data_IF_450718270377
#
_entry.id   IF_450718270377
#
_cell.length_a   1.000
_cell.length_b   1.000
_cell.length_c   1.000
_cell.angle_alpha   90.00
_cell.angle_beta   90.00
_cell.angle_gamma   90.00
#
_symmetry.space_group_name_H-M   'P 1'
#
loop_
_entity.id
_entity.type
_entity.pdbx_description
1 polymer ?
#
# COMPACT_ATOMS: atom_id res chain seq x y z
N UNK A 1 -9.52 -3.84 -17.29
CA UNK A 1 -10.77 -3.63 -16.24
C UNK A 1 -10.23 -3.83 -14.93
N UNK A 2 -10.62 -2.36 -13.89
CA UNK A 2 -10.60 -2.71 -12.52
C UNK A 2 -12.18 -2.98 -11.88
N UNK A 3 -11.91 -3.55 -10.99
CA UNK A 3 -13.55 -4.24 -10.47
C UNK A 3 -14.24 -2.74 -10.13
N UNK A 4 -15.70 -2.73 -9.80
CA UNK A 4 -16.07 -1.88 -9.02
C UNK A 4 -16.19 -1.39 -7.88
N UNK A 5 -15.27 -2.72 -7.10
CA UNK A 5 -15.20 -2.45 -5.55
C UNK A 5 -13.92 -1.75 -5.14
N UNK A 6 -13.04 -1.65 -6.28
CA UNK A 6 -12.67 -0.38 -6.03
C UNK A 6 -12.77 1.33 -6.17
N UNK A 7 -13.74 1.90 -6.44
CA UNK A 7 -14.30 2.65 -6.54
C UNK A 7 -15.87 3.26 -5.07
N UNK A 8 -15.47 2.15 -4.44
CA UNK A 8 -16.24 2.36 -3.26
C UNK A 8 -16.01 3.03 -1.99
N UNK A 9 -14.37 3.08 -1.76
CA UNK A 9 -14.11 3.73 -1.00
C UNK A 9 -14.49 5.64 -1.31
N UNK A 10 -14.66 5.80 -2.44
CA UNK A 10 -15.06 7.09 -2.71
C UNK A 10 -16.69 7.58 -2.29
N UNK A 11 -17.35 6.87 -2.02
CA UNK A 11 -18.52 7.07 -1.26
C UNK A 11 -18.83 6.97 -0.06
N UNK A 12 -17.47 6.69 1.19
CA UNK A 12 -17.63 6.61 2.28
C UNK A 12 -18.05 7.98 2.78
N UNK A 13 -17.99 9.25 1.90
CA UNK A 13 -18.03 10.32 2.37
C UNK A 13 -19.91 10.60 2.46
N UNK A 14 -20.71 10.02 1.66
CA UNK A 14 -21.92 10.18 1.62
C UNK A 14 -22.87 8.71 2.41
N UNK A 15 -21.87 8.10 2.48
CA UNK A 15 -22.69 6.41 3.40
C UNK A 15 -22.41 6.94 5.01
N UNK A 16 -21.69 7.75 4.85
CA UNK A 16 -21.12 7.64 6.48
C UNK A 16 -21.17 9.13 7.08
N UNK A 17 -21.99 10.35 6.52
CA UNK A 17 -21.83 11.58 6.74
C UNK A 17 -22.13 11.78 8.62
N UNK A 18 -22.13 10.90 8.82
CA UNK A 18 -21.81 11.28 10.62
C UNK A 18 -19.89 11.26 11.39
N UNK A 19 -19.18 10.53 10.42
CA UNK A 19 -17.89 10.75 10.39
C UNK A 19 -17.05 11.81 9.62
N UNK A 20 -16.21 12.45 10.29
CA UNK A 20 -15.33 13.43 9.95
C UNK A 20 -13.97 12.91 9.38
N UNK A 21 -13.51 11.51 10.22
CA UNK A 21 -12.37 11.39 9.51
C UNK A 21 -12.38 10.03 9.56
N UNK A 22 -11.85 8.97 9.13
CA UNK A 22 -11.50 7.71 9.09
C UNK A 22 -10.44 7.07 8.17
N UNK A 23 -9.97 6.00 8.36
CA UNK A 23 -8.79 5.24 7.91
C UNK A 23 -9.52 4.13 6.96
N UNK A 24 -9.42 4.25 5.64
CA UNK A 24 -9.50 3.40 4.82
C UNK A 24 -7.82 2.27 5.06
N UNK A 25 -8.54 1.20 4.77
CA UNK A 25 -7.54 -0.45 3.82
C UNK A 25 -8.19 -1.11 3.51
N UNK A 26 -7.02 -1.19 2.35
CA UNK A 26 -7.44 -2.23 1.36
C UNK A 26 -7.57 -3.60 2.29
N UNK A 27 -7.68 -4.55 1.71
CA UNK A 27 -8.38 -5.69 2.29
C UNK A 27 -7.29 -6.80 2.14
N UNK A 28 -6.14 -7.03 1.29
CA UNK A 28 -5.34 -7.39 0.79
C UNK A 28 -3.65 -6.82 1.76
N UNK A 29 -4.07 -6.48 3.35
CA UNK A 29 -3.07 -6.26 3.93
C UNK A 29 -2.99 -6.84 5.83
N UNK A 30 -2.35 -6.81 6.11
CA UNK A 30 -2.35 -7.37 7.29
C UNK A 30 -1.76 -6.02 8.71
N UNK A 31 -2.43 -5.34 9.43
CA UNK A 31 -1.86 -4.52 10.41
C UNK A 31 -1.45 -5.10 11.77
N UNK A 32 -0.27 -4.50 12.04
CA UNK A 32 0.66 -5.34 12.55
C UNK A 32 0.73 -3.92 14.35
N UNK A 33 0.74 -2.61 13.10
CA UNK A 33 0.93 -1.23 14.37
C UNK A 33 -0.52 -1.27 15.21
N UNK A 34 -0.31 -0.44 15.74
CA UNK A 34 -1.30 0.48 16.82
C UNK A 34 -1.66 1.36 15.63
N UNK A 35 -3.33 0.80 15.27
CA UNK A 35 -4.05 2.07 14.29
C UNK A 35 -4.82 3.38 14.66
N UNK A 36 -4.32 3.18 16.23
CA UNK A 36 -4.52 4.58 17.02
C UNK A 36 -4.07 5.53 16.49
N UNK A 37 -2.33 5.82 16.92
CA UNK A 37 -1.54 6.62 16.32
C UNK A 37 -2.04 7.21 15.00
N UNK A 38 -2.36 6.04 13.94
CA UNK A 38 -2.69 6.82 12.30
C UNK A 38 -3.99 7.62 12.44
N UNK A 39 -4.94 6.85 13.38
CA UNK A 39 -6.37 8.11 13.10
C UNK A 39 -5.96 8.88 14.14
N UNK A 40 -5.65 9.33 14.77
CA UNK A 40 -4.57 10.49 15.87
C UNK A 40 -3.95 11.43 14.83
N UNK A 41 -3.28 10.88 13.80
CA UNK A 41 -2.46 12.20 13.35
C UNK A 41 -3.92 13.16 12.57
N UNK A 42 -3.15 14.48 12.51
CA UNK A 42 -3.75 15.85 12.26
C UNK A 42 -3.57 16.03 10.46
N UNK A 43 -5.33 15.91 10.32
CA UNK A 43 -5.38 15.69 8.60
C UNK A 43 -6.19 16.98 8.46
N UNK A 44 -5.92 17.99 9.41
CA UNK A 44 -7.57 19.14 8.94
C UNK A 44 -7.03 19.95 7.90
N UNK A 45 -5.62 20.14 7.79
CA UNK A 45 -5.14 21.02 6.64
C UNK A 45 -4.96 20.21 5.06
N UNK A 46 -5.66 19.12 5.13
CA UNK A 46 -5.54 18.10 3.96
C UNK A 46 -6.96 17.21 3.57
N UNK A 47 -7.31 16.94 2.40
CA UNK A 47 -8.14 16.45 2.11
C UNK A 47 -7.71 14.33 2.44
N UNK A 48 -6.24 14.21 2.34
CA UNK A 48 -5.88 12.98 2.74
C UNK A 48 -4.51 12.85 3.26
N UNK A 49 -4.29 11.51 4.33
CA UNK A 49 -2.87 11.28 4.63
C UNK A 49 -3.17 9.79 4.29
N UNK A 50 -1.74 9.66 3.53
CA UNK A 50 -1.18 9.18 2.73
C UNK A 50 0.08 8.38 2.30
N UNK A 51 0.86 7.33 2.10
CA UNK A 51 1.84 6.67 1.89
C UNK A 51 2.94 7.44 0.54
N UNK A 52 3.30 7.83 0.40
CA UNK A 52 4.06 8.37 -1.06
C UNK A 52 4.46 6.84 -1.80
N UNK A 53 4.13 7.28 -3.11
CA UNK A 53 4.68 5.76 -3.76
C UNK A 53 5.48 6.45 -5.03
N UNK A 54 6.59 6.13 -4.53
CA UNK A 54 7.73 6.75 -5.37
C UNK A 54 8.31 6.03 -6.14
N UNK A 55 8.23 4.79 -6.20
CA UNK A 55 7.83 3.97 -7.77
C UNK A 55 7.70 3.89 -8.69
N UNK A 56 6.03 4.75 -8.77
CA UNK A 56 5.26 5.22 -9.39
C UNK A 56 4.94 6.26 -9.85
N UNK A 57 6.01 7.03 -9.42
CA UNK A 57 5.64 8.61 -9.87
C UNK A 57 5.89 8.79 -11.15
N UNK A 58 7.40 8.70 -11.64
CA UNK A 58 7.83 8.46 -13.04
C UNK A 58 6.30 7.78 -14.33
N UNK A 59 5.44 6.92 -13.79
CA UNK A 59 4.69 6.73 -14.76
C UNK A 59 3.39 7.83 -14.73
N UNK A 60 3.44 7.77 -13.41
CA UNK A 60 2.14 9.10 -13.34
C UNK A 60 2.61 10.14 -13.98
N UNK A 61 3.52 10.58 -14.24
CA UNK A 61 4.46 11.95 -15.00
C UNK A 61 4.36 12.00 -16.21
N UNK A 62 4.66 10.64 -16.67
CA UNK A 62 4.47 10.13 -18.28
C UNK A 62 2.99 9.79 -18.88
N UNK A 63 2.21 9.57 -18.03
CA UNK A 63 0.84 8.71 -18.51
C UNK A 63 -0.20 9.74 -18.63
N UNK A 64 -0.18 10.35 -17.30
CA UNK A 64 -1.32 10.74 -16.46
C UNK A 64 -1.62 12.43 -16.39
N UNK A 65 -0.88 12.90 -17.01
CA UNK A 65 -0.47 14.54 -16.91
C UNK A 65 -0.35 15.15 -15.64
N UNK A 66 0.67 14.27 -14.66
CA UNK A 66 1.16 14.67 -13.41
C UNK A 66 2.17 15.36 -13.40
N UNK A 67 2.42 16.71 -13.33
CA UNK A 67 3.85 17.31 -13.05
C UNK A 67 4.73 16.88 -12.68
N UNK A 68 6.18 17.03 -13.57
CA UNK A 68 7.38 15.65 -13.09
C UNK A 68 7.98 16.67 -11.46
N UNK A 69 7.90 15.97 -10.38
CA UNK A 69 8.52 16.33 -8.97
C UNK A 69 7.19 16.14 -8.34
N UNK A 70 5.82 15.77 -8.83
CA UNK A 70 4.72 16.22 -7.97
C UNK A 70 4.52 14.76 -7.36
N UNK A 71 4.46 14.36 -5.88
CA UNK A 71 4.62 13.66 -4.98
C UNK A 71 3.31 12.75 -5.44
N UNK A 72 3.32 11.11 -5.59
CA UNK A 72 1.81 10.58 -5.84
C UNK A 72 2.46 9.73 -4.59
N UNK A 73 0.88 9.19 -4.23
CA UNK A 73 0.57 8.49 -3.37
C UNK A 73 0.47 6.87 -3.76
N UNK A 74 0.33 5.96 -2.94
CA UNK A 74 -0.59 4.66 -3.00
C UNK A 74 -1.96 4.69 -1.83
N UNK A 75 -3.01 4.17 -2.44
CA UNK A 75 -4.41 4.27 -2.15
C UNK A 75 -4.89 3.36 -1.51
N UNK A 76 -3.77 2.39 -0.87
CA UNK A 76 -4.76 1.23 -0.40
C UNK A 76 -4.64 1.35 1.14
N UNK A 77 -3.98 3.15 1.93
CA UNK A 77 -4.19 3.06 3.42
C UNK A 77 -4.54 4.42 2.87
N UNK A 78 -5.27 5.14 3.27
CA UNK A 78 -5.28 6.17 3.49
C UNK A 78 -6.25 7.01 4.86
N UNK A 79 -5.59 7.85 5.32
CA UNK A 79 -6.60 8.66 6.60
C UNK A 79 -7.15 9.44 5.85
N UNK A 80 -8.84 9.44 5.69
CA UNK A 80 -9.32 10.44 4.91
C UNK A 80 -10.00 11.78 5.79
N UNK A 81 -10.28 12.87 5.54
CA UNK A 81 -10.85 14.05 5.64
C UNK A 81 -12.01 14.01 4.88
N UNK A 82 -13.20 13.31 5.88
CA UNK A 82 -14.41 12.73 5.41
C UNK A 82 -15.21 14.77 4.86
N UNK A 83 -14.96 15.13 6.29
CA UNK A 83 -15.19 16.86 6.48
C UNK A 83 -14.79 17.41 4.82
N UNK A 84 -13.79 17.48 4.77
CA UNK A 84 -12.97 18.12 3.28
C UNK A 84 -13.42 17.65 2.39
N UNK A 85 -13.25 16.03 2.06
CA UNK A 85 -14.10 15.62 0.83
C UNK A 85 -16.01 16.16 0.77
N UNK A 86 -16.58 16.43 1.88
CA UNK A 86 -18.20 16.49 1.36
C UNK A 86 -17.91 18.39 0.95
N UNK A 87 -17.06 19.28 1.89
CA UNK A 87 -16.94 20.61 1.50
C UNK A 87 -16.41 20.43 0.14
N UNK A 88 -15.43 20.10 -0.22
CA UNK A 88 -14.93 20.12 -1.16
C UNK A 88 -15.30 19.60 -2.87
N UNK A 89 -16.16 18.31 -2.65
CA UNK A 89 -17.00 17.39 -3.35
C UNK A 89 -16.00 16.52 -3.68
N UNK A 90 -14.45 16.27 -3.16
CA UNK A 90 -13.43 15.71 -4.05
C UNK A 90 -13.53 14.46 -4.34
N UNK A 91 -14.50 13.60 -3.71
CA UNK A 91 -15.08 12.31 -3.38
C UNK A 91 -15.78 12.22 -5.07
N UNK A 92 -16.84 13.00 -5.51
CA UNK A 92 -17.65 13.44 -6.35
C UNK A 92 -16.50 13.42 -7.53
N UNK A 93 -15.88 14.45 -7.47
CA UNK A 93 -15.16 14.74 -8.78
C UNK A 93 -14.07 13.58 -9.08
N UNK A 94 -13.74 12.10 -8.38
CA UNK A 94 -12.52 11.28 -8.33
C UNK A 94 -13.57 10.26 -9.44
N UNK A 95 -15.21 10.19 -8.71
CA UNK A 95 -16.14 9.42 -9.45
C UNK A 95 -16.51 9.70 -10.84
N UNK A 96 -16.31 11.32 -11.28
CA UNK A 96 -16.82 11.63 -12.08
C UNK A 96 -15.64 11.53 -13.31
N UNK A 97 -13.85 11.69 -12.89
CA UNK A 97 -12.86 11.40 -13.38
C UNK A 97 -13.24 10.34 -13.60
N UNK A 98 -12.67 9.51 -12.82
CA UNK A 98 -12.65 7.73 -13.28
C UNK A 98 -13.47 7.51 -14.15
N UNK A 99 -14.67 8.14 -14.38
CA UNK A 99 -15.72 7.79 -15.34
C UNK A 99 -15.79 8.12 -16.44
N UNK A 100 -14.97 9.21 -16.92
CA UNK A 100 -15.14 9.87 -17.70
C UNK A 100 -13.47 9.50 -18.81
N UNK A 101 -12.70 8.87 -17.80
CA UNK A 101 -11.28 8.67 -18.32
C UNK A 101 -10.76 7.34 -18.24
N UNK A 102 -12.14 6.21 -17.62
CA UNK A 102 -11.48 4.91 -17.32
C UNK A 102 -10.64 4.51 -16.31
N UNK A 103 -9.89 5.50 -15.90
CA UNK A 103 -8.88 5.28 -14.87
C UNK A 103 -9.41 5.45 -13.57
N UNK A 104 -8.60 4.19 -12.24
CA UNK A 104 -8.79 3.88 -10.89
C UNK A 104 -9.17 5.06 -10.22
N UNK A 105 -9.70 4.78 -9.39
CA UNK A 105 -9.60 5.64 -7.75
C UNK A 105 -8.34 6.14 -7.34
N UNK A 106 -6.89 5.41 -7.38
CA UNK A 106 -5.59 6.13 -7.29
C UNK A 106 -5.80 7.44 -8.25
N UNK A 107 -5.75 6.75 -9.42
CA UNK A 107 -4.98 7.84 -10.50
C UNK A 107 -5.80 9.11 -10.42
N UNK A 108 -7.13 8.67 -10.40
CA UNK A 108 -8.27 10.25 -9.84
C UNK A 108 -7.83 10.83 -9.06
N UNK A 109 -7.59 10.32 -7.53
CA UNK A 109 -7.36 10.79 -6.67
C UNK A 109 -5.71 11.69 -6.56
N UNK A 110 -4.87 11.24 -6.98
CA UNK A 110 -3.36 11.65 -7.78
C UNK A 110 -3.87 13.07 -8.40
N UNK A 111 -4.33 12.93 -9.34
CA UNK A 111 -4.64 13.49 -10.42
C UNK A 111 -5.09 14.67 -10.12
N UNK A 112 -6.71 14.87 -9.14
CA UNK A 112 -7.20 15.58 -8.58
C UNK A 112 -5.87 16.53 -7.69
N UNK A 113 -5.54 15.64 -6.66
CA UNK A 113 -4.48 16.18 -5.78
C UNK A 113 -3.39 17.30 -5.81
N UNK A 114 -2.81 16.45 -6.85
CA UNK A 114 -1.63 16.93 -7.31
C UNK A 114 -0.60 17.34 -5.96
N UNK A 115 -0.76 16.14 -5.29
CA UNK A 115 0.33 16.52 -4.35
C UNK A 115 0.27 17.18 -3.18
N UNK A 116 -1.17 17.63 -2.92
CA UNK A 116 -2.38 18.35 -2.27
C UNK A 116 -2.37 17.01 -1.03
N UNK A 117 -1.76 16.75 -0.23
CA UNK A 117 -1.84 15.62 0.63
C UNK A 117 -0.70 15.34 2.04
N UNK A 118 -1.19 14.72 3.12
CA UNK A 118 -0.48 14.99 3.75
C UNK A 118 0.48 13.64 3.85
N UNK A 119 2.08 13.61 3.94
CA UNK A 119 2.75 12.38 3.62
C UNK A 119 3.03 12.08 4.83
N UNK A 120 2.53 10.57 5.06
CA UNK A 120 2.68 9.40 6.17
C UNK A 120 3.56 9.27 6.25
N UNK A 121 4.29 8.21 7.29
CA UNK A 121 5.54 7.16 7.52
C UNK A 121 5.40 6.15 6.87
N UNK A 122 6.14 5.49 5.17
CA UNK A 122 5.96 4.46 4.71
C UNK A 122 5.60 3.59 5.33
N UNK A 123 5.47 2.84 6.88
CA UNK A 123 5.45 2.03 7.62
C UNK A 123 4.35 1.61 7.43
N UNK A 124 2.98 2.94 7.37
CA UNK A 124 1.19 2.44 7.59
C UNK A 124 1.13 1.98 5.95
N UNK A 125 1.94 1.99 5.39
CA UNK A 125 1.79 1.23 3.60
C UNK A 125 3.14 0.67 2.82
N UNK A 126 3.49 -0.39 4.09
CA UNK A 126 4.75 -1.02 3.41
C UNK A 126 4.00 -1.99 2.19
N UNK A 127 4.25 -1.41 1.01
CA UNK A 127 3.61 -2.40 -0.29
C UNK A 127 4.70 -3.34 -0.50
N UNK A 128 4.41 -4.81 -1.26
CA UNK A 128 5.44 -5.70 -1.41
C UNK A 128 6.69 -5.43 -2.62
N UNK A 129 6.33 -4.07 -3.02
CA UNK A 129 7.10 -3.68 -4.10
C UNK A 129 8.89 -2.76 -3.35
N UNK A 130 8.40 -2.19 -1.99
CA UNK A 130 9.71 -2.15 -1.50
C UNK A 130 10.43 -3.46 -1.13
N UNK A 131 9.70 -4.56 -0.58
CA UNK A 131 10.42 -5.32 -0.24
C UNK A 131 11.62 -6.35 -1.32
N UNK A 132 10.49 -6.40 -2.54
CA UNK A 132 11.05 -6.65 -3.71
C UNK A 132 12.58 -5.90 -4.43
N UNK A 133 12.61 -4.52 -4.13
CA UNK A 133 13.45 -3.66 -4.29
C UNK A 133 14.68 -3.99 -3.50
N UNK A 134 14.45 -3.56 -1.96
CA UNK A 134 15.36 -3.68 -1.16
C UNK A 134 16.20 -4.69 -1.66
N UNK A 135 15.76 -6.31 -1.20
CA UNK A 135 16.54 -7.64 -1.58
C UNK A 135 17.19 -7.20 -2.80
N UNK A 136 16.76 -6.63 -4.04
CA UNK A 136 17.50 -6.67 -5.28
C UNK A 136 18.34 -5.71 -5.29
N UNK A 137 18.35 -4.67 -4.64
CA UNK A 137 19.51 -3.49 -4.35
C UNK A 137 20.24 -4.05 -3.67
N UNK A 138 20.36 -5.13 -2.65
CA UNK A 138 21.44 -5.38 -1.67
C UNK A 138 22.01 -6.39 -2.11
N UNK A 139 21.29 -7.31 -3.31
CA UNK A 139 22.45 -7.75 -4.40
C UNK A 139 23.05 -7.22 -5.16
N UNK A 140 22.44 -6.16 -5.71
CA UNK A 140 22.81 -6.00 -7.31
C UNK A 140 23.97 -4.49 -6.94
N UNK A 141 23.59 -3.37 -6.20
CA UNK A 141 23.66 -2.09 -5.72
C UNK A 141 22.87 -1.44 -6.98
N UNK A 142 22.06 -1.75 -7.72
CA UNK A 142 21.71 -1.12 -8.91
C UNK A 142 20.21 -0.27 -8.63
N UNK A 143 20.36 -0.31 -7.49
CA UNK A 143 18.62 1.00 -7.33
C UNK A 143 19.40 1.40 -5.92
N UNK A 144 19.19 3.17 -5.98
CA UNK A 144 19.57 3.96 -4.89
C UNK A 144 18.03 3.52 -4.44
N UNK A 145 18.17 3.74 -2.80
CA UNK A 145 16.82 3.15 -2.31
C UNK A 145 15.92 4.93 -1.91
N UNK A 146 14.97 5.25 -2.14
CA UNK A 146 14.71 6.66 -1.70
C UNK A 146 14.74 6.70 -0.44
N UNK A 147 15.30 6.19 0.90
CA UNK A 147 14.48 6.55 2.08
C UNK A 147 16.10 6.45 3.11
N UNK A 148 16.31 7.39 3.69
CA UNK A 148 17.09 6.77 5.10
C UNK A 148 16.75 6.12 5.91
N UNK A 149 17.68 5.13 6.66
CA UNK A 149 17.24 4.17 7.54
C UNK A 149 16.09 2.89 7.05
N UNK A 150 16.37 2.91 5.58
CA UNK A 150 15.57 1.43 4.76
C UNK A 150 15.38 0.61 5.58
N UNK A 151 17.17 -0.42 6.03
CA UNK A 151 16.95 -1.65 6.58
C UNK A 151 15.99 -1.38 7.77
N UNK A 152 15.94 -0.67 8.56
CA UNK A 152 15.54 -0.75 10.14
C UNK A 152 14.18 -0.89 9.90
N UNK A 153 13.29 0.17 8.85
CA UNK A 153 12.08 0.23 8.92
C UNK A 153 11.31 -0.97 8.04
N UNK A 154 12.05 -1.66 6.92
CA UNK A 154 11.13 -2.14 6.44
C UNK A 154 11.44 -3.57 7.36
N UNK A 155 12.05 -3.79 8.43
CA UNK A 155 11.88 -4.93 9.17
C UNK A 155 10.30 -4.70 10.19
N UNK A 156 10.03 -3.32 10.34
CA UNK A 156 8.76 -3.07 11.40
C UNK A 156 8.33 -2.28 10.51
N UNK A 157 6.80 -2.81 9.53
CA UNK A 157 6.00 -2.35 8.99
C UNK A 157 4.62 -2.16 10.21
N UNK A 158 4.35 -1.03 10.54
CA UNK A 158 2.78 -0.89 10.79
C UNK A 158 1.91 -1.73 9.73
N UNK A 159 1.86 -1.85 9.04
CA UNK A 159 0.51 -2.18 7.53
C UNK A 159 1.51 -2.80 6.86
N UNK A 160 1.44 -4.47 6.57
CA UNK A 160 1.94 -4.94 5.25
C UNK A 160 0.94 -4.59 4.64
N UNK A 161 1.28 -4.06 2.87
CA UNK A 161 0.62 -4.59 2.15
C UNK A 161 0.51 -5.00 0.97
N UNK A 162 -0.31 -6.20 0.71
CA UNK A 162 0.45 -7.44 -0.66
C UNK A 162 -0.29 -6.94 -2.17
N UNK A 163 0.56 -5.44 -3.10
CA UNK A 163 0.16 -5.31 -4.10
C UNK A 163 0.76 -5.92 -5.23
N UNK A 164 -0.13 -6.05 -6.38
CA UNK A 164 -0.34 -6.75 -7.43
C UNK A 164 -0.66 -8.43 -7.56
N UNK A 165 -0.05 -9.17 -8.47
CA UNK A 165 -0.62 -10.85 -8.28
C UNK A 165 -0.69 -11.64 -7.55
N UNK A 166 0.81 -11.57 -6.91
CA UNK A 166 0.93 -12.64 -5.24
C UNK A 166 0.68 -11.59 -4.23
N UNK A 167 -0.12 -12.92 -3.42
CA UNK A 167 -0.35 -12.23 -2.49
C UNK A 167 0.30 -12.92 -0.99
N UNK A 168 0.16 -12.06 0.46
CA UNK A 168 0.77 -12.66 1.08
C UNK A 168 -0.28 -14.04 1.80
N UNK A 169 -1.05 -14.61 1.04
CA UNK A 169 -1.97 -15.83 1.35
C UNK A 169 -1.47 -16.66 0.41
N UNK A 170 -0.77 -16.37 -0.78
CA UNK A 170 -0.21 -17.56 -1.52
C UNK A 170 0.84 -18.05 -0.55
N UNK A 171 1.51 -19.07 -1.23
CA UNK A 171 2.21 -20.58 -0.74
C UNK A 171 3.53 -19.75 -1.40
N UNK A 172 3.42 -19.44 -3.07
CA UNK A 172 4.54 -18.80 -3.25
C UNK A 172 5.02 -17.36 -3.26
N UNK A 173 4.38 -16.80 -2.45
CA UNK A 173 4.82 -15.49 -1.88
C UNK A 173 6.85 -15.52 -1.18
N UNK A 174 7.19 -15.04 -1.65
CA UNK A 174 8.43 -15.27 -1.37
C UNK A 174 9.32 -13.88 -0.32
N UNK A 175 8.52 -13.03 -0.17
CA UNK A 175 9.50 -12.22 0.83
C UNK A 175 9.24 -11.88 2.64
N UNK A 176 9.63 -10.92 3.25
CA UNK A 176 9.22 -11.11 4.44
C UNK A 176 8.22 -10.83 4.44
N UNK A 177 7.93 -11.59 5.92
CA UNK A 177 6.21 -11.56 6.21
C UNK A 177 5.45 -12.47 6.07
N UNK A 178 5.48 -13.29 4.95
CA UNK A 178 4.68 -14.02 4.41
C UNK A 178 3.93 -14.88 5.67
N UNK A 179 4.88 -15.09 6.80
CA UNK A 179 4.54 -16.13 7.43
C UNK A 179 3.38 -15.50 8.72
N UNK A 180 3.33 -14.31 8.92
CA UNK A 180 2.90 -13.33 9.75
C UNK A 180 1.13 -13.24 9.24
N UNK A 181 0.90 -13.45 8.22
CA UNK A 181 -0.26 -13.87 7.26
C UNK A 181 -1.00 -15.09 8.24
N UNK A 182 0.10 -16.23 7.71
CA UNK A 182 -1.09 -17.07 8.59
C UNK A 182 -0.96 -17.31 10.09
N UNK A 183 -0.45 -16.72 10.68
CA UNK A 183 -0.39 -16.66 11.62
C UNK A 183 -1.67 -15.50 12.47
N UNK A 184 -1.91 -14.56 11.40
CA UNK A 184 -2.89 -13.83 12.08
C UNK A 184 -4.40 -14.56 11.24
N UNK A 185 -4.27 -14.85 10.39
CA UNK A 185 -5.26 -16.28 9.72
C UNK A 185 -5.62 -17.21 10.63
N UNK A 186 -4.99 -17.53 11.11
CA UNK A 186 -5.11 -18.72 12.54
C UNK A 186 -5.93 -18.61 13.73
N UNK A 187 -5.68 -17.09 13.88
CA UNK A 187 -6.86 -15.93 15.30
C UNK A 187 -8.07 -16.07 14.28
N UNK A 188 -8.10 -16.06 13.04
CA UNK A 188 -9.66 -16.08 12.53
C UNK A 188 -10.38 -17.93 12.60
N UNK A 189 -11.47 -17.37 12.19
CA UNK A 189 -12.44 -18.75 12.03
C UNK A 189 -12.28 -19.66 10.05
N UNK A 190 -10.88 -19.26 9.58
CA UNK A 190 -10.60 -19.51 8.70
C UNK A 190 -8.97 -20.66 8.75
N UNK A 191 -8.58 -20.56 9.88
CA UNK A 191 -7.47 -21.28 10.55
C UNK A 191 -7.50 -22.47 10.00
N UNK A 192 -6.19 -23.34 9.60
CA UNK A 192 -5.35 -24.35 8.48
C UNK A 192 -6.15 -24.10 7.28
N UNK A 193 -6.08 -22.54 7.04
CA UNK A 193 -6.72 -22.30 5.27
C UNK A 193 -5.03 -22.88 4.56
N UNK A 194 -5.32 -23.73 3.55
CA UNK A 194 -4.15 -24.48 2.64
C UNK A 194 -3.59 -23.34 1.74
N UNK A 195 -3.01 -22.64 1.49
CA UNK A 195 -2.35 -22.04 -0.25
C UNK A 195 -2.59 -23.35 -1.50
N UNK A 196 -3.57 -23.02 -2.33
CA UNK A 196 -3.90 -23.60 -3.57
C UNK A 196 -2.83 -23.36 -4.58
N UNK A 197 -1.66 -22.65 -4.35
CA UNK A 197 -0.42 -22.65 -5.45
C UNK A 197 0.70 -23.70 -4.97
N UNK A 198 0.77 -24.41 -3.97
CA UNK A 198 1.50 -24.99 -3.63
C UNK A 198 1.80 -26.34 -4.18
N UNK A 199 2.89 -26.57 -4.40
CA UNK A 199 3.71 -27.56 -5.43
C UNK A 199 5.24 -27.54 -5.53
N UNK A 200 5.93 -28.69 -5.63
CA UNK A 200 7.02 -28.80 -5.86
C UNK A 200 8.10 -27.47 -6.08
N UNK A 201 7.40 -26.66 -7.71
CA UNK A 201 8.78 -25.78 -7.66
C UNK A 201 8.61 -24.68 -6.66
N UNK A 202 7.07 -24.13 -6.68
CA UNK A 202 6.75 -23.10 -5.49
C UNK A 202 7.58 -23.45 -4.44
N UNK A 203 7.69 -24.63 -3.74
CA UNK A 203 8.09 -25.40 -2.86
C UNK A 203 9.90 -24.60 -2.37
N UNK A 204 10.07 -25.27 -3.97
CA UNK A 204 11.95 -24.84 -4.11
C UNK A 204 12.24 -23.44 -4.19
N UNK A 205 11.16 -22.52 -4.71
CA UNK A 205 11.06 -21.05 -5.08
C UNK A 205 11.17 -20.64 -3.32
N UNK A 206 10.19 -21.10 -2.66
CA UNK A 206 10.01 -20.69 -0.87
C UNK A 206 11.40 -20.69 -0.49
N UNK A 207 12.13 -21.84 -0.70
CA UNK A 207 13.50 -22.65 0.01
C UNK A 207 14.65 -21.39 -0.10
N UNK A 208 14.72 -21.40 -1.49
CA UNK A 208 15.43 -20.39 -2.01
C UNK A 208 15.53 -19.19 -1.68
N UNK A 209 14.46 -19.04 -2.08
CA UNK A 209 14.25 -17.45 -1.62
C UNK A 209 14.41 -17.01 0.01
N UNK A 210 14.07 -17.72 1.25
CA UNK A 210 14.25 -17.91 2.63
C UNK A 210 16.01 -17.82 2.86
N UNK A 211 16.30 -18.88 2.07
CA UNK A 211 17.90 -18.60 2.51
C UNK A 211 18.94 -17.55 1.88
N UNK A 212 18.35 -17.11 0.93
CA UNK A 212 18.69 -15.68 -0.07
C UNK A 212 18.21 -14.58 1.11
N UNK A 213 17.25 -14.57 1.27
CA UNK A 213 16.98 -13.46 2.65
C UNK A 213 17.49 -13.20 3.67
N UNK A 214 17.85 -14.63 4.02
CA UNK A 214 19.01 -14.83 5.36
C UNK A 214 20.83 -13.96 4.95
N UNK A 215 20.97 -14.69 3.85
CA UNK A 215 22.27 -14.25 3.33
C UNK A 215 22.42 -12.65 3.29
N UNK A 216 21.07 -11.92 2.89
CA UNK A 216 21.26 -10.38 2.56
C UNK A 216 21.23 -9.60 3.73
N UNK A 217 20.40 -10.25 5.00
CA UNK A 217 20.40 -9.99 6.07
C UNK A 217 21.53 -9.96 7.30
N UNK A 218 21.80 -10.85 6.80
CA UNK A 218 23.42 -11.18 7.45
C UNK A 218 24.80 -9.97 7.13
N UNK A 219 24.93 -10.05 5.33
CA UNK A 219 25.17 -8.93 5.01
C UNK A 219 25.65 -8.06 5.37
N UNK A 220 24.49 -7.06 5.70
CA UNK A 220 23.82 -6.25 6.05
C UNK A 220 24.29 -5.25 7.37
N UNK A 221 24.21 -6.44 8.02
CA UNK A 221 24.48 -5.87 9.91
C UNK A 221 26.19 -5.48 9.80
#
# INVERSE_FOLDING_TARGET
>A
YYSKTTYYRLYIAELYPEYNKVIYIDSDTVVQGDISELYNTDVSDYPIGAVRDRFMEAKYYRRYNIPKGTPVFNAGIMLINLANWRETGLHKKALDYSAETGLNDQISLNTLLRGNWLPLDYRWNMVTGYYRRYYNYAMNKLYPFPFANVTERIKDPYILHTTGSKKLSDYSYKYLFAEEYFRYLDMTPWRGYKPTDKNILTACDRIYNRVRIKIIDAINK
#
